data_IF_390950730543
#
_entry.id   IF_390950730543
#
_cell.length_a   1.000
_cell.length_b   1.000
_cell.length_c   1.000
_cell.angle_alpha   90.00
_cell.angle_beta   90.00
_cell.angle_gamma   90.00
#
_symmetry.space_group_name_H-M   'P 1'
#
loop_
_entity.id
_entity.type
_entity.pdbx_description
1 polymer ?
#
# COMPACT_ATOMS: atom_id res chain seq x y z
N UNK A 1 -2.29 4.45 -36.45
CA UNK A 1 -2.35 5.86 -35.48
C UNK A 1 -3.05 7.22 -36.39
N UNK A 2 -3.87 7.39 -35.62
CA UNK A 2 -5.20 8.56 -35.90
C UNK A 2 -4.19 9.96 -35.53
N UNK A 3 -5.31 11.04 -36.88
CA UNK A 3 -3.78 12.45 -36.89
C UNK A 3 -4.31 13.10 -35.62
N UNK A 4 -4.81 12.57 -34.18
CA UNK A 4 -4.92 13.41 -33.42
C UNK A 4 -3.46 12.73 -32.10
N UNK A 5 -3.65 11.14 -32.21
CA UNK A 5 -2.19 10.53 -31.82
C UNK A 5 -1.12 11.67 -32.60
N UNK A 6 -0.87 11.44 -33.74
CA UNK A 6 0.57 11.81 -34.52
C UNK A 6 0.52 13.11 -34.11
N UNK A 7 -0.55 14.33 -34.16
CA UNK A 7 -0.28 15.64 -33.58
C UNK A 7 0.20 15.72 -31.76
N UNK A 8 -0.16 14.42 -31.26
CA UNK A 8 0.05 14.79 -30.03
C UNK A 8 1.46 13.98 -29.76
N UNK A 9 2.23 13.08 -30.12
CA UNK A 9 3.17 12.46 -30.38
C UNK A 9 3.83 13.65 -30.69
N UNK A 10 3.68 14.24 -31.58
CA UNK A 10 4.37 15.69 -32.44
C UNK A 10 4.65 16.53 -31.36
N UNK A 11 3.88 16.64 -30.91
CA UNK A 11 3.51 17.81 -29.63
C UNK A 11 4.47 17.54 -28.41
N UNK A 12 4.41 15.83 -28.19
CA UNK A 12 5.69 15.62 -26.97
C UNK A 12 7.21 15.82 -27.17
N UNK A 13 7.25 14.63 -28.83
CA UNK A 13 8.68 15.13 -29.31
C UNK A 13 8.91 16.59 -29.34
N UNK A 14 8.37 18.17 -29.63
CA UNK A 14 8.64 19.24 -29.28
C UNK A 14 9.06 19.78 -28.20
N UNK A 15 7.68 19.37 -27.01
CA UNK A 15 8.33 19.82 -25.78
C UNK A 15 9.57 18.75 -25.14
N UNK A 16 9.98 17.64 -25.83
CA UNK A 16 10.91 17.13 -25.26
C UNK A 16 12.05 17.64 -25.99
N UNK A 17 11.76 18.66 -26.82
CA UNK A 17 13.61 18.86 -27.86
C UNK A 17 14.08 18.02 -28.48
N UNK A 18 13.36 16.72 -28.91
CA UNK A 18 13.28 15.62 -29.95
C UNK A 18 12.54 15.70 -30.87
N UNK A 19 13.29 14.82 -31.97
CA UNK A 19 12.51 14.80 -33.49
C UNK A 19 11.49 13.48 -33.06
N UNK A 20 10.45 13.31 -34.25
CA UNK A 20 9.15 12.36 -33.31
C UNK A 20 9.64 11.37 -33.56
N UNK A 21 11.04 11.02 -34.84
CA UNK A 21 11.18 9.62 -34.70
C UNK A 21 12.13 9.34 -33.12
N UNK A 22 13.64 10.05 -32.96
CA UNK A 22 14.09 10.12 -31.98
C UNK A 22 13.13 9.41 -30.71
N UNK A 23 11.92 10.95 -30.49
CA UNK A 23 11.00 10.64 -29.15
C UNK A 23 10.41 9.10 -29.36
N UNK A 24 10.18 8.81 -30.77
CA UNK A 24 9.34 7.15 -31.01
C UNK A 24 10.32 6.26 -30.28
N UNK A 25 11.81 6.28 -31.02
CA UNK A 25 12.60 4.90 -30.65
C UNK A 25 12.91 5.04 -28.91
N UNK A 26 12.72 6.44 -28.58
CA UNK A 26 13.40 6.42 -26.97
C UNK A 26 12.30 5.42 -25.93
N UNK A 27 10.74 6.01 -26.72
CA UNK A 27 9.43 5.79 -26.21
C UNK A 27 9.16 4.00 -25.97
N UNK A 28 9.89 3.78 -26.86
CA UNK A 28 10.07 2.14 -27.82
C UNK A 28 11.04 1.48 -26.68
N UNK A 29 12.43 1.95 -26.75
CA UNK A 29 13.28 1.73 -25.78
C UNK A 29 13.25 1.02 -24.24
N UNK A 30 12.21 2.06 -23.42
CA UNK A 30 11.66 2.60 -22.44
C UNK A 30 10.56 1.67 -22.42
N UNK A 31 10.01 0.82 -23.43
CA UNK A 31 8.68 0.41 -22.97
C UNK A 31 9.01 -1.67 -22.46
N UNK A 32 9.17 -1.56 -21.54
CA UNK A 32 9.22 -2.89 -20.81
C UNK A 32 7.81 -3.41 -20.17
N UNK A 33 7.18 -3.71 -20.85
CA UNK A 33 5.75 -4.59 -20.78
C UNK A 33 5.64 -5.67 -19.73
N UNK A 34 6.83 -6.42 -19.78
CA UNK A 34 7.27 -7.32 -19.21
C UNK A 34 7.18 -6.64 -17.43
N UNK A 35 8.10 -6.03 -17.07
CA UNK A 35 8.14 -5.82 -15.73
C UNK A 35 7.44 -4.61 -14.95
N UNK A 36 6.43 -4.52 -15.80
CA UNK A 36 5.42 -3.46 -14.55
C UNK A 36 4.72 -4.54 -14.12
N UNK A 37 4.24 -5.51 -14.75
CA UNK A 37 3.30 -6.42 -14.74
C UNK A 37 3.91 -7.10 -13.04
N UNK A 38 5.40 -7.68 -13.29
CA UNK A 38 5.92 -8.18 -12.44
C UNK A 38 5.93 -7.47 -11.16
N UNK A 39 6.17 -6.17 -11.20
CA UNK A 39 6.65 -5.01 -10.20
C UNK A 39 4.89 -4.75 -9.34
N UNK A 40 4.00 -4.94 -9.93
CA UNK A 40 3.12 -4.60 -9.86
C UNK A 40 2.35 -6.31 -8.72
N UNK A 41 2.80 -7.09 -9.29
CA UNK A 41 2.09 -8.63 -8.84
C UNK A 41 2.89 -8.12 -7.44
N UNK A 42 4.38 -8.31 -6.97
CA UNK A 42 5.31 -8.15 -6.08
C UNK A 42 4.26 -6.80 -4.76
N UNK A 43 4.37 -5.74 -5.42
CA UNK A 43 3.55 -4.67 -4.29
C UNK A 43 2.16 -5.57 -4.13
N UNK A 44 1.02 -6.14 -4.49
CA UNK A 44 -0.25 -6.44 -3.99
C UNK A 44 0.01 -7.82 -3.29
N UNK A 45 0.54 -8.48 -3.56
CA UNK A 45 1.74 -9.73 -2.53
C UNK A 45 2.16 -9.11 -1.82
N UNK A 46 2.80 -8.00 -1.45
CA UNK A 46 3.21 -7.19 -0.21
C UNK A 46 2.45 -6.26 0.71
N UNK A 47 1.24 -6.24 -0.28
CA UNK A 47 0.23 -5.30 0.52
C UNK A 47 -1.23 -6.60 1.08
N UNK A 48 -0.83 -7.52 0.87
CA UNK A 48 -1.59 -8.68 1.40
C UNK A 48 -1.07 -9.48 2.26
N UNK A 49 0.45 -9.65 2.42
CA UNK A 49 1.19 -10.22 3.44
C UNK A 49 1.49 -8.97 4.86
N UNK A 50 1.42 -7.71 4.46
CA UNK A 50 1.19 -6.76 5.49
C UNK A 50 -0.17 -6.70 6.17
N UNK A 51 -1.42 -6.80 5.78
CA UNK A 51 -2.36 -6.81 5.93
C UNK A 51 -2.70 -8.17 6.75
N UNK A 52 -2.51 -9.13 6.27
CA UNK A 52 -2.49 -10.07 7.32
C UNK A 52 -2.03 -9.95 8.66
N UNK A 53 -0.73 -10.00 8.44
CA UNK A 53 0.22 -9.73 9.54
C UNK A 53 -0.31 -8.25 10.64
N UNK A 54 -0.56 -7.49 10.32
CA UNK A 54 -1.53 -6.32 11.07
C UNK A 54 -2.90 -6.88 11.83
N UNK A 55 -3.49 -7.58 10.76
CA UNK A 55 -4.85 -7.99 11.22
C UNK A 55 -4.84 -8.91 12.48
N UNK A 56 -3.37 -10.03 12.62
CA UNK A 56 -3.30 -10.56 13.61
C UNK A 56 -2.15 -9.98 14.45
N UNK A 57 -2.13 -8.81 14.60
CA UNK A 57 -1.23 -7.94 15.61
C UNK A 57 -2.40 -7.16 16.27
N UNK A 58 -3.61 -6.73 15.67
CA UNK A 58 -4.73 -6.34 16.21
C UNK A 58 -4.99 -7.73 16.94
N UNK A 59 -5.58 -8.99 16.49
CA UNK A 59 -6.24 -9.99 17.53
C UNK A 59 -5.44 -10.31 18.57
N UNK A 60 -3.99 -9.89 18.49
CA UNK A 60 -3.27 -10.38 19.55
C UNK A 60 -3.59 -9.56 20.65
N UNK A 61 -3.52 -8.21 20.47
CA UNK A 61 -3.73 -7.07 20.82
C UNK A 61 -4.94 -6.65 22.12
N UNK A 62 -5.94 -7.36 21.16
CA UNK A 62 -7.30 -7.29 21.28
C UNK A 62 -7.39 -8.24 22.69
N UNK A 63 -6.93 -9.86 22.32
CA UNK A 63 -6.96 -10.61 23.23
C UNK A 63 -5.87 -10.38 24.69
N UNK A 64 -4.95 -9.57 24.42
CA UNK A 64 -4.00 -9.26 25.66
C UNK A 64 -4.52 -8.00 26.40
N UNK A 65 -5.76 -7.14 25.99
CA UNK A 65 -6.56 -6.18 26.25
C UNK A 65 -7.29 -6.83 27.46
N UNK A 66 -8.34 -7.75 26.58
CA UNK A 66 -9.11 -8.59 27.47
C UNK A 66 -8.49 -9.59 28.25
N UNK A 67 -7.50 -9.80 28.47
CA UNK A 67 -7.09 -10.83 29.82
C UNK A 67 -6.41 -9.83 30.60
N UNK A 68 -6.24 -8.61 30.49
CA UNK A 68 -5.47 -7.41 31.22
C UNK A 68 -6.95 -7.14 31.91
N UNK A 69 -7.70 -6.87 31.22
CA UNK A 69 -9.05 -6.50 31.81
C UNK A 69 -10.10 -7.53 32.47
N UNK A 70 -9.98 -8.99 32.25
CA UNK A 70 -10.11 -9.88 33.51
C UNK A 70 -9.33 -9.83 34.82
N UNK A 71 -8.02 -9.90 34.57
CA UNK A 71 -7.13 -9.51 35.72
C UNK A 71 -7.12 -8.18 36.87
N UNK A 72 -7.60 -6.96 36.20
CA UNK A 72 -8.23 -5.94 37.11
C UNK A 72 -9.07 -6.56 37.79
N UNK A 73 -10.24 -7.06 36.94
CA UNK A 73 -11.60 -7.19 38.18
C UNK A 73 -11.30 -8.55 39.16
N UNK A 74 -10.73 -9.17 38.75
CA UNK A 74 -10.27 -9.88 39.56
C UNK A 74 -9.83 -9.19 40.91
N UNK A 75 -9.15 -8.48 40.77
CA UNK A 75 -8.44 -7.60 41.92
C UNK A 75 -9.17 -6.69 42.38
N UNK A 76 -10.51 -5.76 41.60
CA UNK A 76 -11.01 -5.21 42.23
C UNK A 76 -12.56 -5.86 42.82
N UNK A 77 -12.50 -7.32 42.53
CA UNK A 77 -13.43 -7.98 43.46
C UNK A 77 -13.03 -8.67 44.78
N UNK A 78 -11.50 -8.60 44.82
CA UNK A 78 -11.11 -8.82 45.75
C UNK A 78 -11.12 -7.11 47.02
N UNK A 79 -11.21 -6.18 46.58
CA UNK A 79 -10.76 -5.20 47.22
C UNK A 79 -12.09 -4.95 48.24
N UNK A 80 -11.79 -4.73 49.27
CA UNK A 80 -12.78 -4.34 50.27
C UNK A 80 -12.87 -2.68 50.45
N UNK A 81 -14.49 -2.73 50.04
CA UNK A 81 -14.89 -0.95 49.90
C UNK A 81 -14.81 -0.57 51.14
N UNK A 82 -13.14 0.77 50.91
CA UNK A 82 -12.76 1.10 51.89
C UNK A 82 -14.43 2.44 52.62
N UNK A 83 -15.41 2.39 53.16
CA UNK A 83 -16.23 3.01 53.44
C UNK A 83 -15.20 4.31 53.77
N UNK A 84 -15.36 5.74 53.50
CA UNK A 84 -14.37 6.88 53.21
C UNK A 84 -16.02 7.05 54.98
N UNK A 85 -15.67 7.67 55.93
CA UNK A 85 -16.47 7.97 57.27
C UNK A 85 -15.91 9.54 57.19
#
# INVERSE_FOLDING_TARGET
MTPDQKAKIAKKAKAANLTVGEFVRRAAEAYQPDDVDDVLERLIEQIKSTGAKASKALDASLEFAAESQKRIEQMEAGRPRKKVV
#
